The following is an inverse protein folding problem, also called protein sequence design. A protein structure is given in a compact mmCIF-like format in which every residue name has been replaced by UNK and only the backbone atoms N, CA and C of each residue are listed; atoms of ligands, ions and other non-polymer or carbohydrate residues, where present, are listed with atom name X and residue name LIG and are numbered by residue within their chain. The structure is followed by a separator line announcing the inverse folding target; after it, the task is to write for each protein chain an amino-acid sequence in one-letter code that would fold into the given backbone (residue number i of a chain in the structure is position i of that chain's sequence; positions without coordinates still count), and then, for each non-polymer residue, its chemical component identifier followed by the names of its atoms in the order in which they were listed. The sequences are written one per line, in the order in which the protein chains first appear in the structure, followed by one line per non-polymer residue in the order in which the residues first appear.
data_IF_974792819046
#
_entry.id   IF_974792819046
#
_cell.length_a   1.000
_cell.length_b   1.000
_cell.length_c   1.000
_cell.angle_alpha   90.00
_cell.angle_beta   90.00
_cell.angle_gamma   90.00
#
_symmetry.space_group_name_H-M   'P 1'
#
loop_
_entity.id
_entity.type
_entity.pdbx_description
1 polymer ?
#
# COMPACT_ATOMS: atom_id res chain seq x y z
N UNK A 1 13.34 0.40 5.20
CA UNK A 1 12.11 0.23 5.13
C UNK A 1 11.10 1.53 6.09
N UNK A 2 11.79 2.30 6.70
CA UNK A 2 11.10 3.73 7.81
C UNK A 2 11.45 4.58 6.76
N UNK A 3 12.37 4.71 5.74
CA UNK A 3 12.66 5.98 4.95
C UNK A 3 11.31 5.66 3.87
N UNK A 4 11.07 4.73 3.12
CA UNK A 4 10.07 4.20 2.50
C UNK A 4 8.90 4.56 2.68
N UNK A 5 8.17 4.61 3.74
CA UNK A 5 7.31 4.71 4.61
C UNK A 5 7.25 6.53 4.70
N UNK A 6 8.26 6.98 4.79
CA UNK A 6 8.35 8.60 5.20
C UNK A 6 8.00 9.15 3.41
N UNK A 7 9.12 8.77 2.84
CA UNK A 7 8.58 9.04 1.60
C UNK A 7 6.88 9.24 0.99
N UNK A 8 6.61 7.85 1.27
CA UNK A 8 5.20 7.62 1.04
C UNK A 8 4.12 8.21 1.65
N UNK A 9 4.66 8.91 3.13
CA UNK A 9 3.35 9.76 3.70
C UNK A 9 4.26 11.29 3.21
N UNK A 10 5.02 11.43 2.53
CA UNK A 10 5.15 12.89 2.13
C UNK A 10 5.00 13.07 0.53
N UNK A 11 4.71 12.49 -0.02
CA UNK A 11 4.23 12.04 -1.30
C UNK A 11 2.51 12.12 -1.40
N UNK A 12 2.39 11.29 -0.53
CA UNK A 12 0.60 11.03 -0.10
C UNK A 12 0.25 12.89 0.08
N UNK A 13 0.87 13.60 1.30
CA UNK A 13 1.04 15.10 1.05
C UNK A 13 1.02 15.84 0.44
N UNK A 14 1.57 15.26 -0.05
CA UNK A 14 2.27 16.45 -1.57
C UNK A 14 0.85 16.35 -2.86
N UNK A 15 0.46 15.34 -2.95
CA UNK A 15 -0.51 14.70 -3.70
C UNK A 15 -1.79 15.10 -3.32
N UNK A 16 -2.28 15.49 -2.01
CA UNK A 16 -3.46 15.98 -1.34
C UNK A 16 -3.31 17.32 -1.76
N UNK A 17 -2.01 18.34 -1.39
CA UNK A 17 -2.12 19.83 -1.73
C UNK A 17 -1.78 19.63 -3.34
N UNK A 18 -1.47 19.06 -4.27
CA UNK A 18 -1.65 19.45 -5.37
C UNK A 18 -2.87 19.02 -6.25
N UNK A 19 -3.63 17.62 -5.29
CA UNK A 19 -5.13 17.66 -6.21
C UNK A 19 -6.33 17.95 -5.29
N UNK A 20 -5.96 18.90 -4.17
CA UNK A 20 -7.23 19.46 -3.25
C UNK A 20 -8.06 18.39 -3.13
N UNK A 21 -7.76 16.79 -3.30
CA UNK A 21 -8.85 16.03 -3.13
C UNK A 21 -8.91 15.35 -1.72
N UNK A 22 -10.09 15.00 -1.30
CA UNK A 22 -10.03 13.80 -0.25
C UNK A 22 -8.82 12.68 -0.07
N UNK A 23 -8.39 12.15 1.06
CA UNK A 23 -7.31 10.83 1.06
C UNK A 23 -8.10 9.77 1.44
N UNK A 24 -9.39 9.93 1.68
CA UNK A 24 -10.05 9.44 1.98
C UNK A 24 -11.91 9.70 1.62
N UNK A 25 -12.69 8.82 1.06
CA UNK A 25 -13.81 8.84 1.02
C UNK A 25 -14.58 9.06 2.20
N UNK A 26 -15.91 9.45 2.45
CA UNK A 26 -16.25 9.34 3.23
C UNK A 26 -17.51 8.19 2.85
N UNK A 27 -17.10 7.80 3.57
CA UNK A 27 -17.51 5.58 3.23
C UNK A 27 -16.66 4.18 3.47
N UNK A 28 -15.45 5.10 3.68
CA UNK A 28 -14.36 3.83 3.85
C UNK A 28 -14.53 3.63 5.64
N UNK A 29 -15.40 2.76 5.74
CA UNK A 29 -16.42 2.56 6.88
C UNK A 29 -14.99 1.72 7.77
N UNK A 30 -13.64 2.05 8.13
CA UNK A 30 -12.84 1.44 8.63
C UNK A 30 -12.03 2.15 10.01
N UNK A 31 -11.76 1.40 10.72
CA UNK A 31 -10.69 1.95 11.98
C UNK A 31 -9.96 3.07 11.68
N UNK A 32 -9.42 3.96 12.29
CA UNK A 32 -8.35 4.97 12.14
C UNK A 32 -6.62 3.88 11.96
N UNK A 33 -6.67 3.18 12.46
CA UNK A 33 -5.40 2.98 12.04
C UNK A 33 -5.29 2.03 11.25
N UNK A 34 -6.17 1.45 10.24
CA UNK A 34 -6.09 0.94 9.14
C UNK A 34 -6.29 1.99 7.92
N UNK A 35 -6.17 3.45 8.49
CA UNK A 35 -5.94 4.21 7.44
C UNK A 35 -4.75 4.87 7.83
N UNK A 36 -4.59 4.56 8.30
CA UNK A 36 -2.94 5.46 8.62
C UNK A 36 -2.22 3.90 8.43
N UNK A 37 -1.96 2.78 8.41
CA UNK A 37 -1.54 1.87 7.55
C UNK A 37 -1.50 2.21 6.09
N UNK A 38 -2.67 2.21 5.56
CA UNK A 38 -2.98 2.27 4.00
C UNK A 38 -1.91 3.78 3.55
N UNK A 39 -2.00 5.03 4.67
CA UNK A 39 -1.20 6.26 4.37
C UNK A 39 0.51 5.70 4.39
N UNK A 40 0.64 5.05 4.77
CA UNK A 40 2.16 4.45 5.17
C UNK A 40 2.97 3.82 4.07
N UNK A 41 1.48 2.66 3.97
CA UNK A 41 2.52 1.06 3.19
C UNK A 41 1.70 1.88 1.67
N UNK A 42 1.16 2.57 1.20
CA UNK A 42 0.38 2.95 0.10
C UNK A 42 0.50 4.05 -0.42
N UNK A 43 -0.10 4.43 -1.73
CA UNK A 43 -0.63 5.67 -2.67
C UNK A 43 -1.33 5.67 -3.50
N UNK A 44 -2.00 7.40 -3.63
CA UNK A 44 -3.22 6.82 -4.77
C UNK A 44 -2.59 7.10 -6.29
N UNK A 45 -3.02 6.26 -6.77
CA UNK A 45 -2.55 6.49 -8.54
C UNK A 45 -4.37 6.10 -8.82
N UNK A 46 -4.09 6.71 -10.58
CA UNK A 46 -5.31 6.56 -11.64
C UNK A 46 -5.43 4.82 -12.28
N UNK A 47 -6.15 4.28 -11.97
CA UNK A 47 -6.67 3.08 -12.30
C UNK A 47 -5.55 2.83 -13.80
N UNK A 48 -5.29 3.29 -14.45
CA UNK A 48 -4.46 3.70 -16.02
C UNK A 48 -3.05 3.08 -15.53
N UNK A 49 -2.54 3.67 -14.64
CA UNK A 49 -1.26 3.41 -14.07
C UNK A 49 -1.17 2.06 -13.14
N UNK A 50 -2.22 1.74 -12.61
CA UNK A 50 -2.47 0.62 -11.68
C UNK A 50 -2.49 -0.41 -12.40
N UNK A 51 -2.97 -0.44 -13.98
CA UNK A 51 -2.98 -1.82 -15.10
C UNK A 51 -1.50 -1.88 -15.68
N UNK A 52 -1.03 -0.70 -16.09
CA UNK A 52 0.59 -0.90 -16.89
C UNK A 52 1.40 -1.52 -15.90
N UNK A 53 1.70 -1.01 -14.40
CA UNK A 53 2.57 -1.34 -13.30
C UNK A 53 2.26 -3.06 -12.84
N UNK A 54 2.65 -3.72 -13.21
CA UNK A 54 2.46 -5.15 -12.17
C UNK A 54 2.75 -5.31 -10.69
N UNK A 55 4.15 -4.46 -11.07
CA UNK A 55 4.40 -4.62 -9.16
C UNK A 55 3.77 -3.83 -8.35
N UNK A 56 2.80 -2.97 -8.58
CA UNK A 56 1.81 -2.64 -8.10
C UNK A 56 0.13 -3.08 -7.59
N UNK A 57 0.29 -3.55 -6.38
CA UNK A 57 -1.21 -3.90 -5.79
C UNK A 57 -1.89 -3.22 -5.47
N UNK A 58 -3.51 -3.77 -5.97
CA UNK A 58 -4.50 -2.56 -5.15
C UNK A 58 -4.94 -2.81 -3.46
N UNK A 59 -4.92 -1.95 -2.84
CA UNK A 59 -4.94 -1.83 -1.25
C UNK A 59 -6.29 -1.43 -1.22
N UNK A 60 -7.18 -1.63 -1.93
CA UNK A 60 -8.58 -1.55 -1.99
C UNK A 60 -9.57 -2.66 -2.95
N UNK A 61 -10.45 -2.80 -2.31
CA UNK A 61 -11.65 -3.79 -3.14
C UNK A 61 -12.76 -3.52 -3.27
N UNK A 62 -13.61 -3.31 -3.75
CA UNK A 62 -15.20 -3.35 -4.31
C UNK A 62 -16.09 -4.70 -4.01
N UNK A 63 -16.80 -4.98 -3.27
CA UNK A 63 -17.83 -6.03 -3.09
C UNK A 63 -18.91 -5.45 -3.25
N UNK A 64 -19.75 -6.15 -4.26
CA UNK A 64 -21.50 -5.92 -4.56
C UNK A 64 -22.30 -6.40 -3.22
N UNK A 65 -22.61 -5.45 -2.29
CA UNK A 65 -23.87 -5.39 -1.86
C UNK A 65 -25.01 -5.12 -1.90
N UNK A 66 -26.12 -5.83 -1.02
CA UNK A 66 -27.59 -5.69 -1.47
C UNK A 66 -27.83 -4.35 -1.81
N UNK A 67 -27.16 -3.41 -1.27
CA UNK A 67 -27.57 -1.89 -1.05
C UNK A 67 -26.48 -1.25 -1.61
N UNK A 68 -25.69 -1.66 -2.87
CA UNK A 68 -25.28 -1.21 -3.99
C UNK A 68 -23.32 -1.71 -3.57
N UNK A 69 -22.52 -0.83 -4.27
CA UNK A 69 -20.80 -1.08 -4.70
C UNK A 69 -20.43 -0.28 -2.82
N UNK A 70 -20.27 -1.49 -2.38
CA UNK A 70 -18.94 -0.61 -0.89
C UNK A 70 -17.37 -0.97 -1.54
N UNK A 71 -17.05 0.29 -0.92
CA UNK A 71 -15.51 0.17 -0.79
C UNK A 71 -15.20 -0.58 0.00
N UNK A 72 -14.06 -1.07 0.42
CA UNK A 72 -13.50 -1.66 1.60
C UNK A 72 -11.69 -1.68 1.39
N UNK A 73 -11.29 -1.24 2.21
CA UNK A 73 -9.69 -1.03 2.28
C UNK A 73 -9.55 -2.81 2.63
N UNK A 74 -8.55 -3.56 1.89
CA UNK A 74 -7.77 -4.51 1.89
C UNK A 74 -6.68 -4.49 2.16
N UNK A 75 -6.18 -5.13 2.97
CA UNK A 75 -4.40 -4.55 3.68
C UNK A 75 -3.26 -5.69 3.15
N UNK A 76 -4.48 -7.12 2.64
CA UNK A 76 -3.96 -8.45 3.03
C UNK A 76 -4.75 -9.02 1.40
N UNK A 77 -3.90 -9.25 0.46
CA UNK A 77 -4.42 -9.88 -1.40
C UNK A 77 -4.79 -11.18 -0.77
N UNK A 78 -6.35 -10.95 -1.01
CA UNK A 78 -7.38 -12.01 -1.15
C UNK A 78 -6.58 -13.15 -2.18
N UNK A 79 -6.44 -14.24 -1.99
CA UNK A 79 -6.42 -15.26 -3.08
C UNK A 79 -6.65 -15.45 -4.43
N UNK A 80 -8.06 -14.67 -4.29
CA UNK A 80 -8.42 -13.54 -5.84
C UNK A 80 -6.39 -12.87 -6.66
N UNK A 81 -6.45 -13.59 -7.55
CA UNK A 81 -5.20 -12.76 -8.23
C UNK A 81 -5.51 -11.36 -8.77
N UNK A 82 -4.63 -10.64 -8.57
CA UNK A 82 -4.60 -9.50 -8.49
C UNK A 82 -5.25 -8.49 -9.83
N UNK A 83 -4.99 -9.30 -10.99
CA UNK A 83 -5.68 -8.87 -11.92
C UNK A 83 -7.45 -8.70 -11.82
N UNK A 84 -7.93 -10.16 -11.31
CA UNK A 84 -9.21 -10.13 -10.86
C UNK A 84 -9.63 -8.85 -10.14
N UNK A 85 -9.04 -8.38 -8.92
CA UNK A 85 -9.65 -7.18 -8.41
C UNK A 85 -9.07 -6.04 -9.12
N UNK A 86 -8.11 -5.92 -9.92
CA UNK A 86 -8.25 -4.57 -10.97
C UNK A 86 -8.84 -4.46 -11.73
N UNK A 87 -9.37 -5.79 -12.72
CA UNK A 87 -10.68 -5.62 -13.45
C UNK A 87 -11.89 -5.34 -12.90
N UNK A 88 -12.67 -5.71 -11.70
CA UNK A 88 -13.53 -5.36 -10.67
C UNK A 88 -13.69 -3.63 -10.82
N UNK A 89 -12.26 -3.36 -10.26
CA UNK A 89 -12.26 -1.71 -10.06
C UNK A 89 -12.28 -0.89 -11.47
N UNK A 90 -11.40 -1.44 -12.43
CA UNK A 90 -11.87 -0.68 -13.91
C UNK A 90 -12.89 -0.48 -13.97
N UNK A 91 -13.85 -1.49 -13.65
CA UNK A 91 -15.24 -1.66 -14.00
C UNK A 91 -15.94 -1.05 -13.27
N UNK A 92 -15.93 -0.87 -11.80
CA UNK A 92 -16.43 0.41 -11.24
C UNK A 92 -16.25 2.02 -11.58
N UNK A 93 -15.05 1.98 -12.27
CA UNK A 93 -14.28 3.00 -12.66
C UNK A 93 -15.14 3.67 -13.84
N UNK A 94 -15.62 3.07 -14.87
CA UNK A 94 -15.60 3.11 -16.21
C UNK A 94 -17.07 3.00 -16.14
N UNK A 95 -18.10 2.46 -14.94
CA UNK A 95 -19.25 3.04 -14.60
C UNK A 95 -19.67 3.87 -13.65
N UNK A 96 -18.77 5.05 -14.08
CA UNK A 96 -18.57 5.97 -12.66
C UNK A 96 -18.75 6.13 -11.23
N UNK A 97 -18.76 4.79 -10.89
CA UNK A 97 -18.73 4.09 -9.34
C UNK A 97 -18.25 4.59 -8.62
N UNK A 98 -16.94 4.75 -8.67
CA UNK A 98 -15.59 5.20 -7.49
C UNK A 98 -14.88 6.42 -8.70
N UNK A 99 -14.94 6.77 -8.57
CA UNK A 99 -13.33 8.26 -8.91
C UNK A 99 -11.92 7.03 -9.50
N UNK A 100 -11.26 7.59 -10.35
CA UNK A 100 -10.08 6.93 -11.22
C UNK A 100 -9.12 7.04 -10.59
N UNK A 101 -8.97 7.23 -9.48
CA UNK A 101 -7.81 7.26 -8.25
C UNK A 101 -8.09 5.90 -7.30
N UNK A 102 -7.38 5.08 -7.45
CA UNK A 102 -7.18 4.30 -6.22
C UNK A 102 -6.11 3.98 -5.34
N UNK A 103 -6.08 3.55 -4.19
CA UNK A 103 -4.89 2.99 -3.22
C UNK A 103 -4.22 1.98 -4.02
N UNK A 104 -2.76 1.90 -4.14
CA UNK A 104 -2.39 1.08 -4.32
C UNK A 104 -0.91 0.75 -3.20
N UNK A 105 -0.90 0.13 -3.29
CA UNK A 105 1.35 -0.58 -2.42
C UNK A 105 2.22 -0.86 -3.34
N UNK A 106 3.47 -0.91 -3.38
CA UNK A 106 4.21 -1.35 -4.24
C UNK A 106 4.40 -2.89 -3.60
N UNK A 107 4.71 -3.91 -4.49
CA UNK A 107 5.55 -4.95 -3.51
C UNK A 107 6.27 -4.93 -3.45
N UNK A 108 7.01 -4.62 -2.43
CA UNK A 108 8.34 -4.55 -1.85
C UNK A 108 9.24 -5.86 -2.28
N UNK A 109 10.64 -5.35 -2.93
CA UNK A 109 11.59 -6.13 -3.43
C UNK A 109 12.37 -7.18 -2.21
N UNK A 110 11.12 -7.84 -1.44
CA UNK A 110 11.98 -8.43 -0.08
C UNK A 110 13.03 -9.11 -0.22
N UNK A 111 13.83 -9.51 -1.35
CA UNK A 111 14.96 -10.04 -1.89
C UNK A 111 15.94 -9.17 -1.93
N UNK A 112 15.92 -8.12 -2.28
CA UNK A 112 17.16 -7.27 -1.81
C UNK A 112 17.08 -6.44 -0.63
N UNK A 113 16.34 -6.65 0.12
CA UNK A 113 16.20 -6.19 1.82
C UNK A 113 16.84 -7.72 2.51
N UNK A 114 16.65 -8.73 2.20
CA UNK A 114 17.73 -9.97 2.57
C UNK A 114 18.90 -10.14 2.27
N UNK A 115 19.93 -9.59 0.95
CA UNK A 115 20.31 -9.46 -0.05
C UNK A 115 21.65 -8.91 1.34
N UNK A 116 20.88 -7.32 1.28
CA UNK A 116 21.99 -6.49 1.81
C UNK A 116 21.35 -6.78 3.61
N UNK A 117 20.65 -7.47 4.07
CA UNK A 117 20.50 -7.51 5.15
C UNK A 117 21.79 -8.68 5.53
N UNK A 118 21.89 -9.98 4.61
CA UNK A 118 22.98 -11.31 4.56
C UNK A 118 24.05 -10.77 4.69
N UNK A 119 24.10 -9.41 3.91
CA UNK A 119 25.94 -8.66 3.69
C UNK A 119 26.19 -7.70 4.82
N UNK A 120 24.99 -7.32 5.41
CA UNK A 120 25.37 -6.64 6.42
C UNK A 120 26.02 -8.29 7.69
N UNK A 121 24.75 -8.58 7.90
CA UNK A 121 25.70 -9.59 8.70
C UNK A 121 26.65 -10.43 8.84
N UNK A 122 27.26 -10.38 7.48
CA UNK A 122 28.14 -11.21 7.33
C UNK A 122 29.61 -10.24 7.74
N UNK A 123 29.79 -8.83 7.62
CA UNK A 123 30.46 -8.01 7.98
C UNK A 123 30.54 -7.27 9.02
N UNK A 124 29.59 -7.14 9.94
CA UNK A 124 28.86 -6.90 10.86
C UNK A 124 27.95 -7.70 12.08
N UNK A 125 27.75 -8.91 11.66
CA UNK A 125 27.37 -9.91 12.51
C UNK A 125 27.60 -9.86 13.95
N UNK A 126 29.33 -9.77 14.25
CA UNK A 126 30.11 -9.64 15.53
C UNK A 126 29.48 -8.69 16.15
N UNK A 127 29.59 -7.14 15.18
CA UNK A 127 28.92 -6.01 16.15
C UNK A 127 27.73 -5.69 16.54
N UNK A 128 26.63 -6.78 16.08
CA UNK A 128 25.42 -6.40 16.66
C UNK A 128 25.51 -7.61 17.56
N UNK A 129 26.21 -9.14 17.69
CA UNK A 129 26.19 -9.35 18.95
C UNK A 129 27.21 -8.84 19.80
N UNK A 130 27.73 -8.24 19.76
CA UNK A 130 28.79 -7.61 21.08
C UNK A 130 27.66 -5.85 21.30
N UNK A 131 26.74 -5.44 20.43
CA UNK A 131 25.78 -4.59 21.01
C UNK A 131 24.16 -5.31 21.81
N UNK A 132 24.02 -6.54 21.49
CA UNK A 132 23.04 -7.59 22.06
C UNK A 132 23.47 -7.92 23.60
N UNK A 133 24.55 -8.25 23.51
CA UNK A 133 25.29 -8.70 24.53
C UNK A 133 25.99 -7.43 25.67
N UNK A 134 26.24 -6.24 25.24
CA UNK A 134 26.34 -5.08 25.89
C UNK A 134 24.59 -4.90 26.59
N UNK A 135 23.84 -4.70 25.84
CA UNK A 135 22.61 -4.36 25.84
C UNK A 135 21.57 -5.36 27.23
N UNK A 136 22.51 -6.99 26.92
CA UNK A 136 21.82 -8.07 28.05
C UNK A 136 22.35 -8.76 29.24
N UNK A 137 24.00 -7.70 29.19
CA UNK A 137 24.86 -8.03 30.43
C UNK A 137 25.20 -9.57 30.29
#
# INVERSE_FOLDING_TARGET
AAATAIYMLLRNIFWRQKTGKKLFERGLGQSFGKKLLVLITGYKIPIDKLKQKWHLYPLEDVEKTENGLKRKLVLLPKDEGRDAIVERLSKAVENGKIQNTVWATPGLPMLIFITIGLITALFFGDIVWICISFLLG
#
